data_IF_717346776296
#
_entry.id   IF_717346776296
#
_cell.length_a   1.000
_cell.length_b   1.000
_cell.length_c   1.000
_cell.angle_alpha   90.00
_cell.angle_beta   90.00
_cell.angle_gamma   90.00
#
_symmetry.space_group_name_H-M   'P 1'
#
loop_
_entity.id
_entity.type
_entity.pdbx_description
1 polymer ?
#
# COMPACT_ATOMS: atom_id res chain seq x y z
N UNK A 1 -46.22 -32.11 -59.98
CA UNK A 1 -45.56 -32.86 -61.28
C UNK A 1 -45.07 -31.49 -61.57
N UNK A 2 -43.69 -31.64 -62.04
CA UNK A 2 -42.90 -30.85 -63.11
C UNK A 2 -42.68 -29.29 -62.51
N UNK A 3 -41.84 -28.80 -61.79
CA UNK A 3 -40.51 -28.57 -62.52
C UNK A 3 -40.33 -27.10 -63.11
N UNK A 4 -39.54 -25.56 -62.55
CA UNK A 4 -38.65 -24.97 -62.72
C UNK A 4 -38.63 -23.80 -64.11
N UNK A 5 -38.86 -22.80 -64.03
CA UNK A 5 -38.12 -21.58 -65.03
C UNK A 5 -37.71 -20.70 -64.02
N UNK A 6 -36.59 -20.25 -64.27
CA UNK A 6 -35.48 -19.17 -63.48
C UNK A 6 -36.28 -17.86 -64.04
N UNK A 7 -35.61 -16.80 -62.66
CA UNK A 7 -35.08 -15.85 -62.69
C UNK A 7 -35.38 -14.67 -62.81
N UNK A 8 -35.15 -13.53 -61.52
CA UNK A 8 -35.10 -11.99 -61.75
C UNK A 8 -34.00 -11.66 -60.59
N UNK A 9 -33.43 -11.49 -60.84
CA UNK A 9 -32.15 -11.43 -59.60
C UNK A 9 -32.44 -9.14 -59.16
N UNK A 10 -32.71 -9.78 -57.98
CA UNK A 10 -32.33 -8.21 -57.28
C UNK A 10 -31.10 -8.15 -56.67
N UNK A 11 -30.38 -7.68 -57.21
CA UNK A 11 -29.22 -7.01 -56.84
C UNK A 11 -29.41 -6.42 -55.51
N UNK A 12 -28.80 -6.56 -54.03
CA UNK A 12 -29.11 -6.02 -53.15
C UNK A 12 -27.41 -5.11 -53.32
N UNK A 13 -27.78 -3.80 -53.64
CA UNK A 13 -26.81 -2.94 -52.91
C UNK A 13 -26.24 -2.65 -51.75
N UNK A 14 -25.16 -3.66 -51.09
CA UNK A 14 -24.82 -2.59 -50.19
C UNK A 14 -24.47 -1.87 -49.98
N UNK A 15 -24.61 -0.16 -49.87
CA UNK A 15 -23.73 1.07 -49.32
C UNK A 15 -23.04 0.68 -48.37
N UNK A 16 -21.73 0.34 -48.74
CA UNK A 16 -20.91 0.09 -47.67
C UNK A 16 -20.65 1.99 -47.20
N UNK A 17 -20.78 2.18 -46.34
CA UNK A 17 -20.80 3.51 -45.54
C UNK A 17 -19.51 4.03 -44.99
N UNK A 18 -18.60 4.28 -45.76
CA UNK A 18 -17.17 4.43 -45.10
C UNK A 18 -16.97 4.81 -43.71
N UNK A 19 -17.81 5.89 -43.77
CA UNK A 19 -18.39 6.25 -42.02
C UNK A 19 -18.28 5.49 -40.95
N UNK A 20 -19.20 4.64 -41.01
CA UNK A 20 -19.25 3.34 -39.95
C UNK A 20 -17.94 2.67 -39.83
N UNK A 21 -17.68 2.42 -40.46
CA UNK A 21 -16.51 1.36 -40.61
C UNK A 21 -14.87 2.88 -39.83
N UNK A 22 -14.93 3.74 -40.25
CA UNK A 22 -14.12 4.53 -39.53
C UNK A 22 -14.26 4.74 -37.93
N UNK A 23 -15.97 5.33 -38.19
CA UNK A 23 -16.50 5.01 -36.42
C UNK A 23 -16.12 3.68 -35.29
N UNK A 24 -16.20 2.85 -35.68
CA UNK A 24 -16.12 1.29 -35.07
C UNK A 24 -14.28 1.23 -34.98
N UNK A 25 -13.57 2.06 -36.13
CA UNK A 25 -12.43 1.46 -35.76
C UNK A 25 -11.70 2.90 -34.79
N UNK A 26 -12.11 4.20 -35.24
CA UNK A 26 -11.90 5.62 -34.02
C UNK A 26 -12.22 5.04 -32.92
N UNK A 27 -13.16 4.20 -32.21
CA UNK A 27 -13.87 3.86 -31.11
C UNK A 27 -12.97 2.69 -30.36
N UNK A 28 -12.59 1.85 -31.18
CA UNK A 28 -11.84 1.05 -30.43
C UNK A 28 -10.03 1.58 -30.71
N UNK A 29 -9.39 2.49 -31.17
CA UNK A 29 -8.57 2.94 -31.03
C UNK A 29 -8.63 3.64 -29.63
N UNK A 30 -9.61 4.56 -29.93
CA UNK A 30 -9.58 5.40 -28.50
C UNK A 30 -9.96 4.55 -26.97
N UNK A 31 -10.67 2.77 -27.00
CA UNK A 31 -10.60 2.52 -26.59
C UNK A 31 -9.38 1.77 -25.92
N UNK A 32 -8.11 1.89 -26.83
CA UNK A 32 -7.18 0.95 -26.41
C UNK A 32 -6.44 2.26 -26.10
N UNK A 33 -6.65 3.50 -26.43
CA UNK A 33 -5.74 4.53 -26.11
C UNK A 33 -6.37 4.81 -24.69
N UNK A 34 -7.55 4.81 -23.78
CA UNK A 34 -7.41 4.61 -22.33
C UNK A 34 -8.00 3.41 -21.94
N UNK A 35 -7.43 2.31 -22.31
CA UNK A 35 -7.31 1.33 -21.39
C UNK A 35 -6.04 1.37 -21.40
N UNK A 36 -5.54 2.18 -20.23
CA UNK A 36 -4.12 2.58 -19.47
C UNK A 36 -3.91 0.84 -19.09
N UNK A 37 -2.75 0.29 -19.79
CA UNK A 37 -2.11 -0.98 -19.03
C UNK A 37 -2.11 -1.23 -17.44
N UNK A 38 -2.86 -1.52 -16.76
CA UNK A 38 -2.85 -1.89 -15.07
C UNK A 38 -1.51 -1.77 -15.25
N UNK A 39 -0.42 -0.89 -14.28
CA UNK A 39 1.22 -1.30 -13.83
C UNK A 39 1.12 -2.76 -13.58
N UNK A 40 1.99 -3.47 -14.10
CA UNK A 40 2.46 -4.59 -13.96
C UNK A 40 3.14 -4.92 -12.47
N UNK A 41 2.32 -5.79 -12.24
CA UNK A 41 2.22 -6.00 -10.31
C UNK A 41 3.43 -6.84 -10.48
N UNK A 42 4.59 -6.14 -9.78
CA UNK A 42 5.68 -7.39 -9.53
C UNK A 42 5.87 -7.77 -7.96
N UNK A 43 5.85 -9.32 -8.38
CA UNK A 43 5.99 -9.84 -7.18
C UNK A 43 6.42 -10.24 -6.15
N UNK A 44 7.73 -9.92 -6.98
CA UNK A 44 9.11 -10.05 -6.11
C UNK A 44 9.13 -8.94 -5.61
N UNK A 45 9.57 -7.95 -6.35
CA UNK A 45 9.30 -6.67 -5.33
C UNK A 45 9.07 -6.53 -4.05
N UNK A 46 7.07 -6.82 -4.36
CA UNK A 46 6.68 -6.93 -3.04
C UNK A 46 6.91 -7.81 -2.40
N UNK A 47 7.56 -9.04 -2.16
CA UNK A 47 8.01 -10.21 -1.35
C UNK A 47 9.34 -9.38 -0.62
N UNK A 48 10.08 -8.63 -1.72
CA UNK A 48 11.19 -7.71 -0.27
C UNK A 48 11.20 -6.72 0.23
N UNK A 49 9.78 -6.03 -0.47
CA UNK A 49 9.26 -4.63 0.14
C UNK A 49 8.63 -5.18 1.67
N UNK A 50 8.32 -6.39 1.68
CA UNK A 50 7.46 -6.84 2.81
C UNK A 50 8.69 -7.92 3.69
N UNK A 51 9.75 -8.16 3.53
CA UNK A 51 10.40 -9.03 3.97
C UNK A 51 10.75 -10.33 3.90
N UNK A 52 9.66 -10.73 2.77
CA UNK A 52 9.87 -12.64 2.46
C UNK A 52 10.93 -12.31 1.53
N UNK A 53 11.37 -11.69 0.67
CA UNK A 53 12.68 -12.14 0.36
C UNK A 53 14.25 -10.88 0.84
N UNK A 54 15.19 -11.33 0.74
CA UNK A 54 16.26 -10.27 0.55
C UNK A 54 16.32 -9.24 -0.85
N UNK A 55 16.72 -8.12 -0.33
CA UNK A 55 17.20 -7.26 -1.54
C UNK A 55 18.17 -7.68 -2.20
N UNK A 56 17.76 -7.62 -3.17
CA UNK A 56 18.61 -8.48 -4.45
C UNK A 56 19.00 -7.32 -5.44
N UNK A 57 20.62 -7.25 -5.93
CA UNK A 57 21.17 -6.33 -7.45
C UNK A 57 19.83 -6.74 -8.19
N UNK A 58 19.62 -6.14 -8.87
CA UNK A 58 19.17 -6.16 -10.31
C UNK A 58 19.93 -6.76 -11.10
N UNK A 59 21.00 -6.69 -10.96
CA UNK A 59 22.24 -7.86 -11.94
C UNK A 59 22.28 -9.49 -11.60
N UNK A 60 21.87 -9.14 -10.20
CA UNK A 60 21.90 -10.84 -9.21
C UNK A 60 20.12 -11.19 -8.88
N UNK A 61 18.95 -10.81 -9.90
CA UNK A 61 17.62 -11.24 -9.72
C UNK A 61 17.39 -12.45 -10.53
N UNK A 62 18.15 -13.12 -11.25
CA UNK A 62 18.48 -14.02 -11.74
C UNK A 62 18.86 -15.35 -11.30
N UNK A 63 19.73 -15.34 -10.36
CA UNK A 63 19.95 -16.29 -9.49
C UNK A 63 18.97 -16.79 -8.28
N UNK A 64 17.74 -16.37 -8.82
CA UNK A 64 16.74 -17.13 -7.46
C UNK A 64 16.23 -18.40 -7.41
N UNK A 65 16.31 -19.26 -7.14
CA UNK A 65 15.63 -20.56 -7.01
C UNK A 65 14.03 -20.71 -7.28
N UNK A 66 13.42 -21.16 -8.24
CA UNK A 66 11.97 -21.07 -8.09
C UNK A 66 11.29 -21.37 -6.41
N UNK A 67 12.21 -22.17 -5.78
CA UNK A 67 11.87 -23.23 -4.19
C UNK A 67 12.13 -21.79 -3.40
N UNK A 68 12.63 -20.56 -3.49
CA UNK A 68 12.86 -19.54 -2.85
C UNK A 68 12.04 -18.65 -2.54
N UNK A 69 11.47 -18.25 -4.04
CA UNK A 69 10.18 -17.76 -4.38
C UNK A 69 8.74 -18.02 -4.09
N UNK A 70 9.17 -20.23 -3.79
CA UNK A 70 7.61 -20.72 -3.71
C UNK A 70 7.49 -20.69 -1.81
N UNK A 71 8.69 -20.77 -1.34
CA UNK A 71 8.69 -20.47 0.33
C UNK A 71 8.52 -19.40 0.85
N UNK A 72 8.94 -18.26 -0.04
CA UNK A 72 8.20 -16.97 0.68
C UNK A 72 6.60 -16.19 0.17
N UNK A 73 6.11 -16.68 -0.95
CA UNK A 73 5.19 -16.69 -1.49
C UNK A 73 4.23 -17.77 -0.24
N UNK A 74 4.63 -19.08 -0.06
CA UNK A 74 3.46 -19.84 1.26
C UNK A 74 3.79 -18.73 2.59
N UNK A 75 4.61 -17.90 2.82
CA UNK A 75 5.29 -17.70 4.09
C UNK A 75 3.93 -16.43 4.32
N UNK A 76 4.30 -15.69 3.08
CA UNK A 76 3.23 -14.40 3.06
C UNK A 76 1.35 -14.94 3.24
N UNK A 77 1.10 -16.25 2.15
CA UNK A 77 -0.07 -16.64 2.39
C UNK A 77 -0.06 -17.11 3.75
N UNK A 78 0.20 -18.13 4.51
CA UNK A 78 0.09 -18.12 5.78
C UNK A 78 0.08 -16.67 6.82
N UNK A 79 0.99 -15.92 6.68
CA UNK A 79 0.45 -14.59 7.35
C UNK A 79 -0.82 -13.74 7.35
N UNK A 80 -1.41 -14.21 5.83
CA UNK A 80 -2.54 -13.44 5.56
C UNK A 80 -3.39 -14.62 5.93
N UNK A 81 -3.50 -15.65 6.12
CA UNK A 81 -4.30 -16.55 6.61
C UNK A 81 -5.20 -16.91 5.22
N UNK A 82 -4.55 -17.21 4.36
CA UNK A 82 -5.08 -17.84 3.04
C UNK A 82 -4.16 -18.88 2.56
N UNK A 83 -4.91 -19.32 1.36
CA UNK A 83 -4.29 -20.77 1.26
C UNK A 83 -2.99 -20.79 0.98
N UNK A 84 -2.05 -21.72 1.36
CA UNK A 84 -0.68 -22.09 1.32
C UNK A 84 -0.27 -22.80 0.22
N UNK A 85 -0.43 -22.29 -1.04
CA UNK A 85 -0.25 -22.58 -2.30
C UNK A 85 1.43 -22.84 -2.56
N UNK A 86 1.89 -21.74 -2.14
CA UNK A 86 3.15 -21.25 -2.30
C UNK A 86 3.09 -20.77 -4.12
N UNK A 87 1.72 -20.71 -4.70
CA UNK A 87 2.09 -19.94 -5.89
C UNK A 87 1.27 -18.90 -6.00
N UNK A 88 1.67 -17.92 -7.08
CA UNK A 88 0.98 -16.67 -7.43
C UNK A 88 -0.58 -16.76 -8.24
N UNK A 89 -1.59 -16.88 -7.20
CA UNK A 89 -3.25 -17.62 -7.94
C UNK A 89 -3.50 -15.87 -8.00
N UNK A 90 -4.74 -15.90 -8.78
CA UNK A 90 -5.65 -14.50 -8.36
C UNK A 90 -5.77 -14.36 -6.82
N UNK A 91 -6.32 -15.00 -5.93
CA UNK A 91 -6.15 -14.82 -4.80
C UNK A 91 -5.28 -14.18 -3.90
N UNK A 92 -4.26 -14.71 -4.49
CA UNK A 92 -3.04 -14.21 -3.41
C UNK A 92 -2.64 -13.01 -4.27
N UNK A 93 -2.39 -12.62 -5.10
CA UNK A 93 -2.49 -10.90 -6.15
C UNK A 93 -3.43 -10.42 -5.47
N UNK A 94 -4.49 -10.61 -5.43
CA UNK A 94 -5.60 -9.54 -5.08
C UNK A 94 -5.19 -9.39 -2.77
N UNK A 95 -5.18 -10.28 -2.48
CA UNK A 95 -4.65 -9.69 -1.19
C UNK A 95 -3.07 -9.07 -1.25
N UNK A 96 -2.25 -9.31 -2.09
CA UNK A 96 -1.04 -8.29 -2.23
C UNK A 96 -1.67 -6.96 -2.40
N UNK A 97 -2.54 -6.84 -3.37
CA UNK A 97 -2.91 -5.03 -3.69
C UNK A 97 -3.53 -4.61 -2.87
N UNK A 98 -4.22 -5.17 -1.83
CA UNK A 98 -5.13 -4.24 -0.75
C UNK A 98 -4.07 -3.25 0.17
N UNK A 99 -4.95 -2.62 0.36
CA UNK A 99 -4.39 -1.33 1.10
C UNK A 99 -3.74 -1.57 2.77
N UNK A 100 -2.46 -1.18 2.56
CA UNK A 100 -1.69 -1.79 3.95
C UNK A 100 -0.68 -0.75 4.63
N UNK A 101 -0.17 -1.31 5.69
CA UNK A 101 0.90 -0.66 6.40
C UNK A 101 2.48 -1.07 5.43
N UNK A 102 3.10 -0.48 5.11
CA UNK A 102 4.59 -0.81 4.85
C UNK A 102 5.75 -1.20 5.30
N UNK A 103 5.11 -1.10 6.77
CA UNK A 103 5.92 -1.81 7.98
C UNK A 103 6.31 -3.44 7.14
N UNK A 104 7.82 -3.96 7.10
CA UNK A 104 8.11 -5.39 6.85
C UNK A 104 7.27 -6.38 7.22
N UNK A 105 6.68 -7.56 7.50
CA UNK A 105 5.91 -8.42 7.94
C UNK A 105 6.68 -9.43 8.79
N UNK A 106 8.06 -9.44 8.21
CA UNK A 106 9.16 -10.16 8.41
C UNK A 106 10.32 -9.49 8.81
N UNK A 107 10.11 -8.99 10.01
CA UNK A 107 12.05 -8.34 10.64
C UNK A 107 13.11 -9.66 10.16
N UNK A 108 14.09 -9.00 10.32
CA UNK A 108 15.31 -9.50 9.57
C UNK A 108 15.84 -10.29 10.91
N UNK A 109 15.74 -11.16 11.91
CA UNK A 109 15.83 -11.57 12.72
C UNK A 109 14.98 -12.78 13.08
N UNK A 110 13.56 -13.21 12.85
CA UNK A 110 12.84 -14.10 13.68
C UNK A 110 12.81 -15.17 12.43
N UNK A 111 13.85 -15.99 13.25
CA UNK A 111 14.52 -17.38 13.29
C UNK A 111 13.35 -18.37 12.85
N UNK A 112 14.62 -19.49 12.08
CA UNK A 112 13.58 -20.83 11.32
C UNK A 112 13.14 -21.21 12.19
N UNK A 113 12.96 -21.23 13.85
CA UNK A 113 12.59 -22.21 15.16
C UNK A 113 11.20 -21.89 15.12
N UNK A 114 10.23 -22.86 15.53
CA UNK A 114 9.17 -22.96 15.60
C UNK A 114 8.94 -22.50 17.45
N UNK A 115 9.65 -21.06 17.83
CA UNK A 115 9.91 -20.73 19.25
C UNK A 115 7.75 -19.60 19.28
N UNK A 116 7.62 -19.69 19.88
CA UNK A 116 6.43 -19.11 20.63
C UNK A 116 6.68 -17.49 20.34
N UNK A 117 6.13 -16.98 19.44
CA UNK A 117 6.48 -15.58 19.34
C UNK A 117 5.78 -14.80 20.19
N UNK A 118 6.22 -13.65 20.98
CA UNK A 118 5.93 -13.40 22.35
C UNK A 118 4.90 -11.89 21.26
N UNK A 119 4.22 -11.89 21.93
CA UNK A 119 2.97 -10.68 21.58
C UNK A 119 3.23 -9.08 21.70
N UNK A 120 4.75 -9.30 21.63
CA UNK A 120 5.33 -7.48 21.84
C UNK A 120 6.58 -7.66 20.62
N UNK A 121 7.03 -6.46 20.68
CA UNK A 121 7.91 -5.92 19.60
C UNK A 121 9.18 -7.01 20.57
N UNK A 122 9.54 -7.28 19.73
CA UNK A 122 11.15 -7.96 19.83
C UNK A 122 12.33 -7.62 19.95
N UNK A 123 12.26 -5.74 19.21
CA UNK A 123 13.44 -5.36 18.87
C UNK A 123 14.05 -4.80 19.93
N UNK A 124 13.64 -4.58 21.25
CA UNK A 124 13.91 -4.18 22.70
C UNK A 124 14.39 -2.88 22.70
N UNK A 125 13.37 -1.80 21.73
CA UNK A 125 13.55 -0.61 21.27
C UNK A 125 11.98 -0.19 22.04
N UNK A 126 11.73 0.36 23.51
CA UNK A 126 10.63 1.49 24.33
C UNK A 126 11.18 2.60 24.59
N UNK A 127 10.05 3.24 24.75
CA UNK A 127 10.25 4.60 25.63
C UNK A 127 10.59 4.56 26.23
N UNK A 128 11.57 5.34 27.11
CA UNK A 128 12.52 5.23 28.30
C UNK A 128 11.47 5.91 29.19
N UNK A 129 11.01 7.03 28.99
CA UNK A 129 9.84 7.49 29.58
C UNK A 129 8.30 7.21 29.36
N UNK A 130 7.45 7.79 30.30
CA UNK A 130 5.90 7.73 30.06
C UNK A 130 5.24 8.85 29.25
N UNK A 131 5.85 9.82 29.52
CA UNK A 131 5.05 11.00 28.93
C UNK A 131 5.48 11.22 27.62
N UNK A 132 5.51 10.98 26.51
CA UNK A 132 5.34 11.27 25.23
C UNK A 132 4.72 12.18 24.25
N UNK A 133 6.03 12.94 24.25
CA UNK A 133 5.55 14.35 23.50
C UNK A 133 5.23 14.01 21.83
N UNK A 134 3.81 14.96 20.82
CA UNK A 134 4.27 14.53 19.39
C UNK A 134 3.77 15.58 19.31
N UNK A 135 4.34 15.72 17.78
CA UNK A 135 4.18 17.03 16.85
C UNK A 135 3.61 16.54 15.45
N UNK A 136 2.80 17.56 14.68
CA UNK A 136 2.23 17.68 13.74
C UNK A 136 2.60 18.54 12.83
N UNK A 137 3.62 18.52 11.81
CA UNK A 137 4.44 19.34 11.20
C UNK A 137 3.41 19.28 10.47
N UNK A 138 2.65 18.94 9.34
CA UNK A 138 1.20 19.10 8.11
C UNK A 138 0.08 18.05 8.12
N UNK A 139 -0.65 18.41 7.72
CA UNK A 139 -1.82 17.61 7.59
C UNK A 139 -2.72 17.47 6.31
N UNK A 140 -3.49 16.50 5.95
CA UNK A 140 -4.30 16.27 4.95
C UNK A 140 -4.90 17.38 4.45
N UNK A 141 -5.39 18.02 3.67
CA UNK A 141 -6.14 18.75 2.90
C UNK A 141 -7.64 17.95 2.83
N UNK A 142 -7.45 16.64 2.63
CA UNK A 142 -8.38 15.69 2.30
C UNK A 142 -9.71 15.71 3.57
N UNK A 143 -9.59 15.72 5.18
CA UNK A 143 -9.98 15.73 5.93
C UNK A 143 -10.12 17.00 6.70
N UNK A 144 -9.08 18.13 6.46
CA UNK A 144 -9.17 19.39 7.03
C UNK A 144 -8.24 19.27 8.24
N UNK A 145 -7.68 20.15 8.63
CA UNK A 145 -6.56 20.40 10.47
C UNK A 145 -7.77 20.06 11.50
N UNK A 146 -8.56 20.10 11.81
CA UNK A 146 -9.35 19.75 13.20
C UNK A 146 -10.02 18.59 13.16
N UNK A 147 -10.28 18.12 11.92
CA UNK A 147 -10.48 16.54 12.07
C UNK A 147 -9.55 15.41 11.92
N UNK A 148 -8.22 16.21 11.02
CA UNK A 148 -6.93 15.48 11.38
C UNK A 148 -6.05 15.31 12.74
N UNK A 149 -6.35 16.22 13.27
CA UNK A 149 -5.65 16.56 14.31
C UNK A 149 -6.87 15.98 15.47
N UNK A 150 -7.60 15.58 15.45
CA UNK A 150 -8.97 15.08 16.67
C UNK A 150 -8.15 13.60 16.55
N UNK A 151 -8.70 13.06 15.03
CA UNK A 151 -8.23 11.50 14.71
C UNK A 151 -6.67 10.97 15.16
N UNK A 152 -5.73 11.87 14.94
CA UNK A 152 -4.94 11.54 15.51
C UNK A 152 -4.75 11.64 17.12
N UNK A 153 -5.43 12.72 18.15
CA UNK A 153 -5.69 12.64 19.10
C UNK A 153 -6.59 11.24 19.86
N UNK A 154 -7.74 10.73 19.10
CA UNK A 154 -8.29 9.35 19.02
C UNK A 154 -7.36 8.25 18.69
N UNK A 155 -6.16 8.31 18.25
CA UNK A 155 -5.74 7.40 17.84
C UNK A 155 -4.44 7.22 19.53
N UNK A 156 -3.69 8.18 19.77
CA UNK A 156 -3.23 8.33 21.13
C UNK A 156 -3.89 7.89 21.95
N UNK A 157 -5.40 8.26 22.45
CA UNK A 157 -6.25 7.63 23.30
C UNK A 157 -6.39 6.27 23.80
N UNK A 158 -5.98 5.10 22.41
CA UNK A 158 -6.29 4.04 22.14
C UNK A 158 -5.33 3.73 23.03
N UNK A 159 -3.94 4.08 22.83
CA UNK A 159 -2.73 3.17 23.79
C UNK A 159 -2.78 4.15 25.11
N UNK A 160 -3.00 4.96 25.47
CA UNK A 160 -3.24 5.99 26.55
C UNK A 160 -4.21 5.04 27.71
N UNK A 161 -5.10 4.91 26.99
CA UNK A 161 -6.42 4.07 28.04
C UNK A 161 -6.24 2.76 28.75
N UNK A 162 -5.34 2.04 27.79
CA UNK A 162 -4.75 1.15 28.46
C UNK A 162 -3.30 0.86 29.15
N UNK A 163 -2.72 1.90 28.90
CA UNK A 163 -0.99 1.66 29.09
C UNK A 163 -0.92 3.04 30.15
N UNK A 164 0.61 2.99 30.88
CA UNK A 164 0.64 3.89 31.84
C UNK A 164 1.06 5.26 30.87
N UNK A 165 1.27 5.30 29.47
CA UNK A 165 1.73 6.10 28.72
C UNK A 165 1.01 6.94 28.70
N UNK A 166 1.54 8.65 28.90
CA UNK A 166 0.50 9.68 28.68
C UNK A 166 1.17 10.34 27.19
N UNK A 167 0.34 10.97 26.16
CA UNK A 167 0.71 11.92 25.05
C UNK A 167 0.53 13.22 25.12
N UNK A 168 1.00 14.13 25.05
CA UNK A 168 1.34 15.31 25.06
C UNK A 168 1.38 16.06 23.36
N UNK A 169 0.62 17.05 22.55
CA UNK A 169 0.54 17.54 21.48
C UNK A 169 1.24 18.76 21.57
N UNK A 170 2.38 18.47 21.62
CA UNK A 170 3.50 20.51 20.67
C UNK A 170 3.23 20.71 20.00
N UNK A 171 2.79 22.16 19.52
CA UNK A 171 3.42 23.02 18.28
C UNK A 171 4.47 22.61 17.69
N UNK A 172 3.98 22.87 16.41
CA UNK A 172 6.24 22.68 15.71
C UNK A 172 6.25 23.59 15.11
N UNK A 173 5.80 24.84 15.17
CA UNK A 173 5.73 26.24 14.99
C UNK A 173 7.13 26.59 16.54
N UNK A 174 7.24 25.28 17.92
CA UNK A 174 7.70 25.39 18.99
C UNK A 174 9.63 24.36 18.38
N UNK A 175 9.42 23.64 17.57
CA UNK A 175 10.66 22.82 16.88
C UNK A 175 11.31 23.39 16.11
N UNK A 176 10.41 24.23 14.96
CA UNK A 176 11.37 25.10 14.06
C UNK A 176 12.38 25.85 14.58
N UNK A 177 12.32 26.62 15.23
CA UNK A 177 13.40 27.20 16.24
C UNK A 177 14.42 26.65 17.31
N UNK A 178 14.70 25.49 16.87
CA UNK A 178 15.59 23.90 17.15
C UNK A 178 15.58 24.29 18.88
N UNK A 179 14.32 24.99 19.74
CA UNK A 179 14.37 24.96 21.18
C UNK A 179 14.00 23.93 21.61
N UNK A 180 13.28 23.11 20.87
CA UNK A 180 12.13 21.72 21.83
C UNK A 180 12.41 20.69 20.60
N UNK A 181 12.59 19.34 20.95
CA UNK A 181 12.30 18.10 20.38
C UNK A 181 11.53 17.40 20.97
N UNK A 182 10.87 17.19 19.95
CA UNK A 182 9.72 16.05 20.24
C UNK A 182 9.69 14.33 20.06
N UNK A 183 8.91 13.17 20.90
CA UNK A 183 9.53 11.87 20.67
C UNK A 183 8.77 11.22 19.21
N UNK A 184 7.45 11.98 18.98
CA UNK A 184 7.18 11.64 17.39
C UNK A 184 6.61 12.64 16.56
N UNK A 185 7.32 12.85 15.64
CA UNK A 185 6.62 13.86 14.48
C UNK A 185 5.97 12.71 13.60
N UNK A 186 5.40 13.40 13.49
CA UNK A 186 4.03 13.45 11.77
C UNK A 186 4.09 14.18 11.30
N UNK A 187 3.81 13.54 9.84
CA UNK A 187 3.92 14.52 8.82
C UNK A 187 2.95 13.26 7.74
N UNK A 188 2.53 14.24 6.79
CA UNK A 188 2.11 13.74 5.21
C UNK A 188 3.21 14.37 4.23
N UNK A 189 3.29 13.10 3.91
CA UNK A 189 4.39 13.18 2.76
C UNK A 189 3.92 12.15 1.57
N UNK A 190 4.35 13.07 -0.13
CA UNK A 190 4.21 11.95 -0.85
C UNK A 190 5.75 11.26 -1.18
N UNK A 191 5.57 10.00 -1.92
CA UNK A 191 7.01 9.86 -2.73
C UNK A 191 8.20 9.69 -1.75
N UNK A 192 9.18 10.33 -2.75
CA UNK A 192 10.46 10.16 -1.68
C UNK A 192 10.30 11.39 -0.60
N UNK A 193 10.40 11.38 0.66
CA UNK A 193 10.12 12.23 1.88
C UNK A 193 11.18 12.57 3.06
N UNK A 194 12.13 12.04 3.06
CA UNK A 194 13.73 12.46 3.62
C UNK A 194 14.10 10.83 4.24
N UNK A 195 13.61 9.93 4.03
CA UNK A 195 13.56 8.58 4.76
C UNK A 195 14.39 7.45 3.90
N UNK A 196 14.76 6.26 4.28
CA UNK A 196 14.87 5.29 3.35
C UNK A 196 13.57 4.25 2.68
N UNK A 197 11.88 4.96 2.60
CA UNK A 197 11.01 4.32 3.02
C UNK A 197 10.02 5.24 1.87
N UNK A 198 10.48 5.41 0.96
CA UNK A 198 9.58 6.41 -0.19
C UNK A 198 7.83 5.96 -0.29
N UNK A 199 6.74 6.27 -0.66
CA UNK A 199 5.32 6.24 -0.69
C UNK A 199 5.25 5.65 -2.65
N UNK A 200 4.26 4.94 -2.72
CA UNK A 200 4.41 4.54 -4.04
C UNK A 200 3.13 4.75 -4.79
N UNK A 201 2.76 6.09 -3.61
CA UNK A 201 1.45 6.82 -4.53
C UNK A 201 -0.11 6.35 -4.25
N UNK A 202 -1.27 6.93 -4.62
CA UNK A 202 -2.77 6.33 -4.15
C UNK A 202 -2.57 4.58 -4.14
N UNK A 203 -2.89 4.20 -3.10
CA UNK A 203 -3.29 2.67 -2.72
C UNK A 203 -1.99 1.91 -2.51
N UNK A 204 -2.13 0.63 -1.87
CA UNK A 204 -0.69 -0.14 -1.59
C UNK A 204 -0.06 0.45 -0.13
N UNK A 205 0.61 1.57 -0.01
CA UNK A 205 1.91 1.81 1.28
C UNK A 205 1.06 2.76 2.12
N UNK A 206 0.13 2.64 2.91
CA UNK A 206 -0.35 4.05 3.41
C UNK A 206 0.47 4.96 4.56
N UNK A 207 0.90 4.37 5.31
CA UNK A 207 1.79 4.89 5.77
C UNK A 207 2.78 3.94 6.80
N UNK A 208 4.00 4.52 7.20
CA UNK A 208 4.76 3.95 8.31
C UNK A 208 5.30 4.52 9.84
N UNK A 209 5.93 3.92 10.58
CA UNK A 209 6.08 4.60 12.06
C UNK A 209 7.79 3.95 11.96
N UNK A 210 8.70 4.78 12.83
CA UNK A 210 9.66 4.15 12.90
C UNK A 210 9.68 3.77 15.15
N UNK A 211 10.48 2.66 15.07
CA UNK A 211 10.40 2.05 16.38
C UNK A 211 10.42 3.65 17.74
N UNK A 212 10.51 3.30 19.07
CA UNK A 212 10.81 4.32 19.71
C UNK A 212 12.55 4.27 19.55
N UNK A 213 13.12 5.44 19.36
CA UNK A 213 14.34 5.97 19.29
C UNK A 213 15.01 7.41 19.60
N UNK A 214 16.64 7.39 19.16
CA UNK A 214 16.71 8.69 18.83
C UNK A 214 16.65 9.10 17.58
N UNK A 215 16.32 10.56 17.30
CA UNK A 215 16.75 10.75 15.74
C UNK A 215 15.48 10.61 15.12
N UNK A 216 14.71 9.99 14.02
CA UNK A 216 13.90 9.75 13.59
C UNK A 216 12.78 8.62 14.02
N UNK A 217 13.40 8.35 15.42
CA UNK A 217 12.86 7.09 16.15
C UNK A 217 10.96 7.06 17.04
N UNK A 218 10.86 6.80 16.18
CA UNK A 218 9.05 7.36 16.66
C UNK A 218 8.13 7.97 15.75
N UNK A 219 8.73 8.26 15.04
CA UNK A 219 8.50 9.35 13.74
C UNK A 219 7.63 8.30 12.60
N UNK A 220 6.71 9.14 12.80
CA UNK A 220 4.93 8.41 11.67
C UNK A 220 4.35 9.50 10.68
N UNK A 221 4.86 8.80 9.13
CA UNK A 221 4.63 9.65 8.28
C UNK A 221 3.16 8.59 7.49
N UNK A 222 2.54 9.24 6.81
CA UNK A 222 1.41 8.95 6.61
C UNK A 222 1.29 9.32 4.80
N UNK A 223 1.33 8.12 3.53
CA UNK A 223 0.92 8.57 2.51
C UNK A 223 0.71 9.83 2.11
N UNK A 224 0.50 11.16 1.27
CA UNK A 224 -0.20 12.70 0.99
C UNK A 224 -1.37 12.44 -0.60
N UNK A 225 -0.74 11.03 -0.72
CA UNK A 225 -1.61 11.03 -2.06
C UNK A 225 -2.78 9.98 -1.76
N UNK A 226 -2.86 9.18 -0.97
CA UNK A 226 -4.04 8.93 -0.42
C UNK A 226 -5.04 9.66 -0.28
N UNK A 227 -6.88 8.76 -0.40
CA UNK A 227 -7.88 9.87 -0.25
C UNK A 227 -8.07 9.43 1.06
N UNK A 228 -7.31 9.89 2.37
CA UNK A 228 -7.77 10.15 3.61
C UNK A 228 -9.15 10.78 3.98
N UNK A 229 -9.99 9.79 4.65
CA UNK A 229 -11.16 9.82 5.26
C UNK A 229 -11.44 9.36 6.74
N UNK A 230 -12.34 10.26 7.48
CA UNK A 230 -12.54 9.62 8.80
C UNK A 230 -12.69 8.75 9.13
N UNK A 231 -13.27 7.88 7.90
CA UNK A 231 -13.97 6.36 8.68
C UNK A 231 -13.61 5.63 7.38
N UNK A 232 -14.19 3.94 7.50
CA UNK A 232 -14.39 3.21 6.13
C UNK A 232 -15.36 2.95 5.69
N UNK A 233 -15.76 3.47 4.50
CA UNK A 233 -17.11 3.79 3.95
C UNK A 233 -17.30 2.20 3.50
N UNK A 234 -16.21 1.10 3.14
CA UNK A 234 -16.37 -0.22 3.46
C UNK A 234 -16.44 -0.80 4.56
N UNK A 235 -17.13 -0.81 5.56
CA UNK A 235 -16.99 -1.50 6.75
C UNK A 235 -17.67 -0.72 8.08
N UNK A 236 -19.00 0.38 7.59
CA UNK A 236 -19.68 0.78 8.63
C UNK A 236 -21.12 0.43 8.27
N UNK A 237 -21.29 -0.75 8.11
CA UNK A 237 -22.45 -1.50 7.83
C UNK A 237 -22.91 -2.49 9.15
#
# INVERSE_FOLDING_TARGET
MILLALGSGRRLDFVHHPGAIFLQTLLWILCAAVCGTEPYFNVEVWLQKYGYLPPTDPRMSVLRSAETLQSALAAMQQFYGINMTGKVDRNTIDWMKRPRCGVPDQTRGSSRFNIRRKRYALTGQKWQHKHITYSIKNVTPKVGEPETRKAIRRAFDVWQNVTPLTFEEVPYSELENGKRDVDITIIFASGFHGDSSPFDGEGGFLAHAYFPGPGIGGDTHFDSDEPWTLGNPNHDD
#
